data_IF_438402197437
#
_entry.id   IF_438402197437
#
_cell.length_a   1.000
_cell.length_b   1.000
_cell.length_c   1.000
_cell.angle_alpha   90.00
_cell.angle_beta   90.00
_cell.angle_gamma   90.00
#
_symmetry.space_group_name_H-M   'P 1'
#
loop_
_entity.id
_entity.type
_entity.pdbx_description
1 polymer ?
#
# COMPACT_ATOMS: atom_id res chain seq x y z
N UNK A 1 19.58 -8.19 -37.65
CA UNK A 1 19.65 -7.47 -38.90
C UNK A 1 18.89 -8.56 -40.08
N UNK A 2 18.86 -10.10 -40.03
CA UNK A 2 18.11 -10.73 -41.11
C UNK A 2 16.65 -9.65 -41.16
N UNK A 3 15.97 -9.68 -40.11
CA UNK A 3 14.72 -9.08 -40.24
C UNK A 3 14.52 -7.73 -41.27
N UNK A 4 15.75 -7.08 -41.04
CA UNK A 4 15.82 -5.88 -41.77
C UNK A 4 15.99 -5.98 -43.38
N UNK A 5 16.54 -6.94 -43.55
CA UNK A 5 17.40 -7.09 -44.92
C UNK A 5 16.54 -8.41 -45.90
N UNK A 6 15.99 -9.13 -45.02
CA UNK A 6 14.81 -10.15 -45.43
C UNK A 6 13.23 -10.49 -45.15
N UNK A 7 13.02 -9.96 -44.27
CA UNK A 7 12.11 -9.47 -43.53
C UNK A 7 10.77 -9.53 -44.16
N UNK A 8 9.76 -10.94 -44.32
CA UNK A 8 8.56 -10.89 -45.00
C UNK A 8 8.22 -10.42 -46.20
N UNK A 9 9.07 -9.61 -46.86
CA UNK A 9 8.71 -8.77 -47.94
C UNK A 9 7.43 -9.47 -48.56
N UNK A 10 7.59 -10.89 -49.38
CA UNK A 10 6.78 -11.41 -49.68
C UNK A 10 5.27 -10.56 -49.17
N UNK A 11 5.40 -10.93 -47.86
CA UNK A 11 3.48 -11.24 -47.42
C UNK A 11 3.62 -9.19 -46.90
N UNK A 12 4.39 -8.34 -46.99
CA UNK A 12 4.34 -7.09 -47.52
C UNK A 12 3.89 -6.38 -48.90
N UNK A 13 4.65 -7.28 -50.04
CA UNK A 13 4.01 -6.74 -51.48
C UNK A 13 3.00 -6.83 -51.47
N UNK A 14 2.41 -8.19 -50.82
CA UNK A 14 0.76 -8.64 -51.35
C UNK A 14 -0.45 -7.04 -50.45
N UNK A 15 0.14 -6.28 -49.82
CA UNK A 15 -0.65 -5.36 -49.07
C UNK A 15 -0.69 -4.04 -50.25
N UNK A 16 0.52 -3.65 -50.04
CA UNK A 16 0.39 -2.70 -51.18
C UNK A 16 2.38 -2.65 -51.96
N UNK A 17 2.37 -2.32 -52.94
CA UNK A 17 3.69 -2.03 -53.67
C UNK A 17 4.78 -1.28 -52.62
N UNK A 18 4.01 -0.24 -52.21
CA UNK A 18 4.95 0.50 -51.57
C UNK A 18 5.40 -0.14 -50.08
N UNK A 19 4.05 -0.55 -49.74
CA UNK A 19 4.66 -0.94 -47.80
C UNK A 19 6.25 -1.50 -47.67
N UNK A 20 6.82 -2.25 -48.55
CA UNK A 20 7.77 -2.65 -48.68
C UNK A 20 9.21 -1.55 -48.25
N UNK A 21 8.72 -0.71 -49.04
CA UNK A 21 9.35 0.46 -49.02
C UNK A 21 9.25 1.53 -47.44
N UNK A 22 8.04 1.51 -47.23
CA UNK A 22 8.01 2.46 -45.86
C UNK A 22 8.13 1.32 -44.56
N UNK A 23 8.14 0.19 -44.88
CA UNK A 23 8.65 -0.91 -43.87
C UNK A 23 10.14 -0.83 -43.78
N UNK A 24 11.04 -0.60 -44.47
CA UNK A 24 12.59 -0.32 -44.85
C UNK A 24 13.14 0.43 -44.42
N UNK A 25 12.33 1.42 -44.68
CA UNK A 25 12.68 2.78 -44.04
C UNK A 25 12.44 2.76 -42.45
N UNK A 26 11.23 2.26 -42.18
CA UNK A 26 11.34 2.20 -41.17
C UNK A 26 12.30 1.03 -39.57
N UNK A 27 12.34 0.13 -40.05
CA UNK A 27 13.31 -0.82 -39.86
C UNK A 27 14.75 -0.29 -39.68
N UNK A 28 15.36 0.61 -40.86
CA UNK A 28 16.47 1.44 -40.96
C UNK A 28 16.67 2.61 -39.82
N UNK A 29 15.18 3.20 -40.04
CA UNK A 29 15.31 4.27 -38.59
C UNK A 29 15.46 3.12 -37.04
N UNK A 30 15.27 2.68 -37.22
CA UNK A 30 15.10 1.85 -35.90
C UNK A 30 16.44 1.01 -35.21
N UNK A 31 16.84 0.70 -36.43
CA UNK A 31 18.08 -0.57 -36.16
C UNK A 31 19.10 0.98 -35.48
N UNK A 32 18.90 2.13 -36.58
CA UNK A 32 19.80 3.17 -36.05
C UNK A 32 19.74 3.83 -35.05
N UNK A 33 18.33 4.13 -34.30
CA UNK A 33 18.06 4.08 -32.91
C UNK A 33 18.49 2.77 -31.90
N UNK A 34 19.18 1.68 -32.24
CA UNK A 34 18.97 0.53 -30.93
C UNK A 34 20.64 0.96 -31.63
N UNK A 35 21.27 0.81 -32.98
CA UNK A 35 22.82 0.69 -32.43
C UNK A 35 23.53 2.05 -32.12
N UNK A 36 22.94 3.01 -31.42
CA UNK A 36 23.68 4.28 -30.96
C UNK A 36 23.79 3.69 -29.61
N UNK A 37 24.70 3.77 -28.94
CA UNK A 37 24.94 3.80 -27.48
C UNK A 37 24.42 4.35 -26.99
N UNK A 38 24.01 4.01 -25.68
CA UNK A 38 23.10 5.27 -24.72
C UNK A 38 24.37 5.94 -24.43
N UNK A 39 24.46 7.29 -25.00
CA UNK A 39 25.37 7.87 -24.08
C UNK A 39 24.88 8.56 -23.29
N UNK A 40 23.83 8.56 -22.02
CA UNK A 40 23.53 9.03 -21.37
C UNK A 40 23.09 8.59 -20.09
N UNK A 41 23.70 7.55 -19.52
CA UNK A 41 23.10 7.04 -17.68
C UNK A 41 21.81 7.84 -17.31
N UNK A 42 20.56 7.70 -17.00
CA UNK A 42 19.46 8.15 -16.57
C UNK A 42 19.91 8.27 -15.35
N UNK A 43 20.31 9.56 -14.40
CA UNK A 43 20.50 9.38 -13.09
C UNK A 43 19.72 9.17 -12.38
N UNK A 44 19.54 8.28 -11.58
CA UNK A 44 18.41 7.67 -10.64
C UNK A 44 17.65 8.56 -10.07
N UNK A 45 16.90 8.98 -9.77
CA UNK A 45 15.94 9.70 -8.67
C UNK A 45 15.95 9.73 -7.75
N UNK A 46 16.53 10.86 -6.96
CA UNK A 46 16.52 11.27 -5.44
C UNK A 46 14.86 11.70 -5.27
N UNK A 47 14.76 10.68 -4.52
CA UNK A 47 13.32 11.51 -3.45
C UNK A 47 13.76 12.22 -2.18
N UNK A 48 12.93 12.73 -1.90
CA UNK A 48 13.15 13.67 -0.76
C UNK A 48 12.32 12.16 0.75
N UNK A 49 13.76 11.98 1.41
CA UNK A 49 13.13 11.49 2.69
C UNK A 49 12.34 11.96 3.70
N UNK A 50 11.33 11.23 3.76
CA UNK A 50 10.07 11.54 4.96
C UNK A 50 10.35 10.82 6.08
N UNK A 51 9.88 11.69 7.43
CA UNK A 51 10.30 11.00 8.89
C UNK A 51 8.84 11.30 9.33
N UNK A 52 8.91 10.31 9.53
CA UNK A 52 7.70 10.14 11.21
C UNK A 52 7.67 10.72 12.05
N UNK A 53 6.96 11.64 12.21
CA UNK A 53 7.02 12.80 13.33
C UNK A 53 6.17 12.84 14.50
N UNK A 54 4.55 11.82 14.30
CA UNK A 54 2.99 11.81 14.48
C UNK A 54 3.14 10.55 15.46
N UNK A 55 3.63 9.41 15.18
CA UNK A 55 3.24 8.56 16.31
C UNK A 55 4.27 7.81 16.75
N UNK A 56 4.30 6.82 17.55
CA UNK A 56 5.46 5.57 18.34
C UNK A 56 5.01 4.36 17.88
N UNK A 57 5.39 3.15 17.43
CA UNK A 57 5.29 2.04 17.24
C UNK A 57 4.57 1.75 18.37
N UNK A 58 3.28 0.79 18.24
CA UNK A 58 2.63 0.15 19.28
C UNK A 58 1.33 1.51 20.16
N UNK A 59 1.66 2.74 19.45
CA UNK A 59 0.81 3.55 19.68
C UNK A 59 -0.64 3.47 20.00
N UNK A 60 -1.77 3.39 20.12
CA UNK A 60 -3.18 3.55 20.86
C UNK A 60 -3.61 4.74 20.19
N UNK A 61 -4.55 4.88 18.96
CA UNK A 61 -5.12 6.36 18.62
C UNK A 61 -6.25 5.79 18.19
N UNK A 62 -7.30 6.92 19.01
CA UNK A 62 -8.43 7.15 18.72
C UNK A 62 -8.81 8.16 17.85
N UNK A 63 -9.76 8.21 17.38
CA UNK A 63 -10.56 8.78 16.47
C UNK A 63 -12.16 9.31 16.79
N UNK A 64 -12.94 10.54 16.52
CA UNK A 64 -14.22 10.26 16.98
C UNK A 64 -15.09 10.57 15.85
N UNK A 65 -16.35 10.11 15.18
CA UNK A 65 -17.23 9.86 14.12
C UNK A 65 -18.77 9.45 14.74
N UNK A 66 -19.41 10.41 14.70
CA UNK A 66 -20.86 10.39 15.08
C UNK A 66 -21.28 10.21 16.31
N UNK A 67 -20.36 10.83 17.32
CA UNK A 67 -20.23 10.79 18.93
C UNK A 67 -19.87 9.12 19.38
N UNK A 68 -18.95 8.69 18.56
CA UNK A 68 -18.31 7.06 18.63
C UNK A 68 -16.79 6.97 18.60
N UNK A 69 -15.83 6.62 19.29
CA UNK A 69 -14.73 6.48 19.05
C UNK A 69 -14.47 5.18 18.40
N UNK A 70 -13.31 5.05 17.42
CA UNK A 70 -12.60 4.29 17.33
C UNK A 70 -11.43 3.91 17.38
N UNK A 71 -10.06 3.47 17.26
CA UNK A 71 -9.21 2.57 17.33
C UNK A 71 -8.43 2.13 16.63
N UNK A 72 -7.55 2.49 16.24
CA UNK A 72 -6.15 1.77 15.34
C UNK A 72 -4.81 1.91 16.42
N UNK A 73 -4.05 0.67 16.23
CA UNK A 73 -3.09 0.88 16.66
C UNK A 73 -2.00 1.32 15.62
N UNK A 74 -0.98 2.25 15.67
CA UNK A 74 -0.07 2.19 15.07
C UNK A 74 1.26 1.16 15.08
N UNK A 75 1.87 0.75 14.03
CA UNK A 75 2.75 -0.09 13.46
C UNK A 75 3.88 0.21 13.04
N UNK A 76 3.49 0.73 11.75
CA UNK A 76 5.26 1.36 10.69
C UNK A 76 4.77 2.57 10.19
N UNK A 77 5.77 3.27 9.78
CA UNK A 77 5.72 4.50 8.96
C UNK A 77 7.06 3.84 8.02
N UNK A 78 6.64 3.68 6.07
CA UNK A 78 7.58 3.66 5.32
C UNK A 78 7.49 4.20 4.10
N UNK A 79 8.41 4.55 3.39
CA UNK A 79 8.60 5.27 1.79
C UNK A 79 8.73 4.23 1.20
N UNK A 80 8.27 4.45 -0.46
CA UNK A 80 8.52 4.07 -1.30
C UNK A 80 8.69 4.99 -2.61
N UNK A 81 9.78 5.10 -2.84
CA UNK A 81 9.87 6.51 -3.79
C UNK A 81 9.67 7.98 -3.26
N UNK A 82 8.75 8.52 -3.94
CA UNK A 82 7.78 9.62 -3.32
C UNK A 82 6.83 9.48 -2.53
N UNK A 83 6.57 8.11 -2.39
CA UNK A 83 4.79 8.18 -1.39
C UNK A 83 5.66 7.55 -0.03
N UNK A 84 4.66 7.89 0.99
CA UNK A 84 5.11 7.34 2.30
C UNK A 84 4.00 7.38 2.76
N UNK A 85 4.13 6.49 3.85
CA UNK A 85 2.79 5.70 4.36
C UNK A 85 2.38 5.15 5.63
N UNK A 86 1.66 5.53 6.55
CA UNK A 86 1.60 4.94 8.12
C UNK A 86 0.54 3.61 8.17
N UNK A 87 1.36 2.94 8.54
CA UNK A 87 0.61 1.62 8.87
C UNK A 87 -0.01 1.07 9.93
N UNK A 88 -1.60 1.12 10.33
CA UNK A 88 -2.23 0.69 11.11
C UNK A 88 -2.93 -0.26 11.11
N UNK A 89 -3.04 -0.82 12.44
CA UNK A 89 -3.92 -1.85 12.97
C UNK A 89 -5.41 -1.73 13.53
N UNK A 90 -6.68 -1.46 12.79
CA UNK A 90 -7.58 -1.56 12.73
C UNK A 90 -8.57 -2.37 14.16
N UNK A 91 -8.86 -1.87 15.20
CA UNK A 91 -9.12 -2.85 16.58
C UNK A 91 -11.18 -2.81 16.16
N UNK A 92 -11.48 -3.60 16.21
CA UNK A 92 -12.99 -3.95 16.79
C UNK A 92 -13.71 -2.83 17.75
N UNK A 93 -13.09 -2.02 18.85
CA UNK A 93 -13.45 -0.59 19.48
C UNK A 93 -14.79 -0.17 18.41
N UNK A 94 -16.05 0.54 19.19
CA UNK A 94 -16.94 1.09 18.41
C UNK A 94 -17.81 2.00 19.44
N UNK A 95 -17.25 2.57 20.19
CA UNK A 95 -18.54 2.81 21.39
C UNK A 95 -18.55 4.38 21.33
N UNK A 96 -19.62 4.72 21.96
CA UNK A 96 -19.41 6.30 22.85
C UNK A 96 -18.58 6.71 24.00
N UNK A 97 -18.02 4.99 24.67
CA UNK A 97 -16.81 5.91 25.88
C UNK A 97 -15.44 5.86 25.11
N UNK A 98 -14.95 7.32 25.23
CA UNK A 98 -13.33 7.20 25.01
C UNK A 98 -12.57 5.82 25.99
N UNK A 99 -11.97 5.42 25.37
CA UNK A 99 -11.34 3.88 25.21
C UNK A 99 -9.94 4.12 26.15
N UNK A 100 -9.30 2.97 27.02
CA UNK A 100 -8.55 2.89 28.02
C UNK A 100 -7.68 2.10 27.06
N UNK A 101 -6.26 1.95 27.73
CA UNK A 101 -5.42 0.94 27.12
C UNK A 101 -5.81 -0.82 27.82
N UNK A 102 -6.62 -0.73 28.91
CA UNK A 102 -7.21 -2.17 29.62
C UNK A 102 -8.26 -2.41 28.02
N UNK A 103 -9.11 -1.31 27.86
CA UNK A 103 -10.02 -1.57 27.20
C UNK A 103 -9.67 -1.94 25.36
N UNK A 104 -8.48 -1.38 25.13
CA UNK A 104 -8.37 -1.69 23.49
C UNK A 104 -7.25 -3.19 24.16
N UNK A 105 -6.80 -3.64 25.27
CA UNK A 105 -6.15 -4.58 25.40
C UNK A 105 -7.27 -6.27 25.06
N UNK A 106 -8.47 -6.00 25.42
CA UNK A 106 -9.09 -7.10 25.16
C UNK A 106 -10.27 -6.84 23.95
N UNK A 107 -9.94 -5.78 22.89
CA UNK A 107 -10.22 -5.33 21.74
C UNK A 107 -9.68 -6.97 20.25
N UNK A 108 -10.31 -6.78 19.71
CA UNK A 108 -10.08 -7.89 19.00
C UNK A 108 -9.05 -7.18 17.46
N UNK A 109 -8.20 -7.87 16.64
CA UNK A 109 -7.59 -7.42 15.79
C UNK A 109 -7.94 -7.99 14.21
N UNK A 110 -7.67 -7.43 13.15
CA UNK A 110 -8.02 -8.26 12.15
C UNK A 110 -7.14 -9.01 11.90
N UNK A 111 -6.89 -10.46 11.48
CA UNK A 111 -5.86 -11.34 11.10
C UNK A 111 -6.39 -12.05 10.17
N UNK A 112 -5.22 -11.91 9.32
CA UNK A 112 -5.48 -13.05 7.71
C UNK A 112 -5.10 -14.54 8.08
N UNK A 113 -5.97 -15.46 7.63
CA UNK A 113 -5.73 -16.79 7.62
C UNK A 113 -5.61 -17.70 6.05
N UNK A 114 -4.24 -17.70 5.97
CA UNK A 114 -4.10 -18.48 5.12
C UNK A 114 -4.48 -18.14 3.70
N UNK A 115 -3.52 -17.95 2.66
CA UNK A 115 -3.97 -18.27 1.27
C UNK A 115 -3.20 -19.80 1.22
N UNK A 116 -3.24 -20.48 0.40
CA UNK A 116 -2.63 -21.30 -0.52
C UNK A 116 -1.16 -21.78 0.13
N UNK A 117 -0.57 -20.70 0.34
CA UNK A 117 0.79 -20.59 0.97
C UNK A 117 1.35 -20.61 2.53
N UNK A 118 0.18 -20.38 3.24
CA UNK A 118 0.00 -20.84 4.74
C UNK A 118 0.88 -19.50 5.51
N UNK A 119 0.19 -18.13 4.26
CA UNK A 119 0.65 -17.04 4.69
C UNK A 119 -0.51 -16.46 6.39
N UNK A 120 0.29 -16.30 7.49
CA UNK A 120 -0.93 -15.84 8.64
C UNK A 120 -0.23 -14.39 9.11
N UNK A 121 -0.82 -13.56 9.16
CA UNK A 121 -0.54 -12.12 9.56
C UNK A 121 -1.53 -11.26 9.73
N UNK A 122 -1.30 -10.19 11.01
CA UNK A 122 -2.29 -9.20 11.28
C UNK A 122 -2.44 -8.06 10.05
N UNK A 123 -3.65 -8.08 9.57
CA UNK A 123 -3.97 -7.41 8.93
C UNK A 123 -3.98 -5.77 8.52
N UNK A 124 -3.08 -4.70 8.17
CA UNK A 124 -2.66 -3.58 7.85
C UNK A 124 -3.70 -2.56 7.04
N UNK A 125 -3.86 -1.48 7.44
CA UNK A 125 -4.24 -0.38 6.82
C UNK A 125 -3.66 0.81 6.76
N UNK A 126 -3.06 0.25 5.30
CA UNK A 126 -1.76 1.76 5.50
C UNK A 126 -2.45 3.39 4.18
N UNK A 127 -2.22 4.43 5.22
CA UNK A 127 -2.96 5.59 5.03
C UNK A 127 -1.54 6.19 4.29
N UNK A 128 -1.69 7.04 3.11
CA UNK A 128 -0.89 7.85 2.74
C UNK A 128 -0.59 8.93 3.69
N UNK A 129 0.41 9.49 3.39
CA UNK A 129 1.35 10.76 4.72
C UNK A 129 0.63 11.59 4.51
N UNK A 130 0.10 12.22 3.58
CA UNK A 130 -0.43 13.31 3.12
C UNK A 130 -2.04 13.47 3.69
N UNK A 131 -2.58 12.02 3.52
CA UNK A 131 -3.99 12.30 4.50
C UNK A 131 -3.86 12.03 5.73
N UNK A 132 -2.72 11.23 6.52
CA UNK A 132 -2.67 11.05 7.84
C UNK A 132 -2.35 12.92 8.22
N UNK A 133 -1.39 13.42 7.86
CA UNK A 133 -0.74 14.94 8.14
C UNK A 133 -2.73 15.72 8.04
N UNK A 134 -3.49 15.64 7.21
CA UNK A 134 -4.49 16.34 7.18
C UNK A 134 -5.62 16.02 8.80
N UNK A 135 -5.18 14.58 8.84
CA UNK A 135 -6.86 14.48 9.89
C UNK A 135 -5.91 14.26 11.24
N UNK A 136 -4.65 14.63 11.17
CA UNK A 136 -3.70 14.62 12.37
C UNK A 136 -4.39 14.92 14.12
N UNK A 137 -4.84 16.31 13.38
CA UNK A 137 -5.74 16.99 14.66
C UNK A 137 -7.37 16.17 15.03
N UNK A 138 -7.52 15.53 14.41
CA UNK A 138 -8.69 14.35 14.94
C UNK A 138 -8.02 13.19 15.90
N UNK A 139 -7.05 12.96 15.52
CA UNK A 139 -6.28 11.59 16.21
C UNK A 139 -5.82 12.27 17.88
N UNK A 140 -6.63 11.12 18.98
CA UNK A 140 -6.30 11.41 20.14
C UNK A 140 -5.47 10.11 20.69
N UNK A 141 -4.07 10.80 21.15
CA UNK A 141 -3.44 9.11 21.71
C UNK A 141 -3.61 8.59 23.07
N UNK A 142 -4.13 7.51 23.21
CA UNK A 142 -4.33 6.78 24.28
C UNK A 142 -3.77 6.53 25.04
N UNK A 143 -2.21 5.97 24.79
CA UNK A 143 -1.15 5.10 24.88
C UNK A 143 -0.75 4.18 24.37
N UNK A 144 0.17 3.11 24.92
CA UNK A 144 0.84 2.50 23.82
C UNK A 144 0.54 0.76 24.45
N UNK A 145 0.66 -0.48 23.60
CA UNK A 145 0.44 -1.70 23.68
C UNK A 145 1.53 -1.80 23.00
N UNK A 146 2.04 -2.95 24.14
CA UNK A 146 3.26 -3.93 23.58
C UNK A 146 3.00 -5.22 23.05
N UNK A 147 2.55 -5.49 22.02
CA UNK A 147 1.90 -6.60 21.26
C UNK A 147 2.61 -6.56 19.78
N UNK A 148 3.02 -7.98 19.70
CA UNK A 148 3.81 -8.36 18.34
C UNK A 148 2.46 -8.15 17.16
N UNK A 149 2.91 -7.08 16.33
CA UNK A 149 2.12 -6.70 15.20
C UNK A 149 2.81 -7.08 14.12
N UNK A 150 4.02 -7.63 14.57
CA UNK A 150 5.46 -7.85 12.91
C UNK A 150 4.68 -9.63 12.68
N UNK A 151 3.83 -10.49 13.10
CA UNK A 151 3.47 -11.22 12.83
C UNK A 151 3.09 -11.38 11.20
N UNK A 152 4.10 -11.90 10.39
CA UNK A 152 4.07 -11.36 9.13
C UNK A 152 5.05 -12.70 8.01
N UNK A 153 4.69 -13.51 7.66
CA UNK A 153 5.38 -14.46 6.68
C UNK A 153 4.93 -14.10 5.28
N UNK A 154 4.18 -13.13 5.03
CA UNK A 154 4.00 -12.62 3.79
C UNK A 154 3.77 -10.95 3.73
N UNK A 155 4.28 -10.36 2.67
CA UNK A 155 3.79 -8.69 2.51
C UNK A 155 2.41 -8.09 1.52
N UNK A 156 1.42 -9.59 1.61
CA UNK A 156 0.30 -9.38 1.09
C UNK A 156 -1.02 -8.66 1.74
N UNK A 157 -0.32 -8.57 3.32
CA UNK A 157 -1.35 -8.43 4.63
C UNK A 157 -1.67 -6.75 4.80
N UNK A 158 -1.28 -6.09 3.62
CA UNK A 158 -1.46 -4.42 3.80
C UNK A 158 -2.69 -4.35 2.76
N UNK A 159 -3.10 -3.33 3.20
CA UNK A 159 -4.54 -2.30 2.20
C UNK A 159 -3.93 -0.91 2.41
N UNK A 160 -3.52 -0.61 0.96
CA UNK A 160 -3.18 1.02 0.52
C UNK A 160 -4.59 1.56 0.19
N UNK A 161 -4.63 2.75 0.81
CA UNK A 161 -5.85 3.34 0.30
C UNK A 161 -5.57 4.84 0.32
N UNK A 162 -6.48 5.86 0.28
CA UNK A 162 -6.25 7.26 0.30
C UNK A 162 -7.35 7.54 1.12
N UNK A 163 -7.73 8.51 2.07
CA UNK A 163 -8.68 9.07 2.57
C UNK A 163 -8.91 10.02 2.86
N UNK A 164 -9.88 11.15 2.62
CA UNK A 164 -10.32 12.36 2.74
C UNK A 164 -11.05 13.21 3.82
N UNK A 165 -11.36 12.16 4.36
CA UNK A 165 -11.91 12.14 5.36
C UNK A 165 -12.41 11.15 6.81
N UNK A 166 -12.65 11.10 8.08
CA UNK A 166 -12.88 10.60 8.79
C UNK A 166 -14.40 9.26 8.59
N UNK A 167 -15.24 9.92 7.63
CA UNK A 167 -16.08 8.60 7.49
C UNK A 167 -15.58 7.98 6.41
N UNK A 168 -15.06 8.09 5.47
CA UNK A 168 -13.73 7.36 4.91
C UNK A 168 -12.78 6.74 5.48
N UNK A 169 -12.36 6.78 6.22
CA UNK A 169 -11.61 6.17 6.96
C UNK A 169 -12.15 5.02 7.81
N UNK A 170 -13.30 5.32 8.77
CA UNK A 170 -14.07 4.38 9.14
C UNK A 170 -14.31 3.20 7.94
N UNK A 171 -15.31 3.88 6.84
CA UNK A 171 -15.32 2.75 5.76
C UNK A 171 -14.39 1.73 5.68
N UNK A 172 -12.48 2.17 5.48
CA UNK A 172 -11.69 1.54 5.17
C UNK A 172 -11.51 0.54 6.39
N UNK A 173 -11.67 0.71 7.76
CA UNK A 173 -11.52 -0.37 9.07
C UNK A 173 -12.93 -1.01 8.94
N UNK A 174 -14.28 -0.80 8.39
CA UNK A 174 -14.77 -1.46 8.55
C UNK A 174 -14.51 -2.54 7.63
N UNK A 175 -14.17 -2.22 6.03
CA UNK A 175 -13.75 -3.14 4.85
C UNK A 175 -12.89 -4.41 5.87
N UNK A 176 -12.17 -4.05 6.41
CA UNK A 176 -10.60 -4.56 6.96
C UNK A 176 -11.32 -5.94 7.56
N UNK A 177 -11.95 -5.10 8.82
CA UNK A 177 -12.63 -5.98 9.51
C UNK A 177 -13.53 -6.74 9.31
N UNK A 178 -14.60 -6.68 8.48
CA UNK A 178 -15.77 -7.46 7.87
C UNK A 178 -15.23 -8.21 6.18
N UNK A 179 -13.97 -8.31 5.94
CA UNK A 179 -12.83 -8.85 5.10
C UNK A 179 -13.52 -10.08 5.01
N UNK A 180 -13.45 -10.79 3.87
CA UNK A 180 -13.53 -12.39 3.86
C UNK A 180 -12.13 -13.27 4.06
N UNK A 181 -11.95 -14.02 5.03
CA UNK A 181 -10.81 -14.84 5.34
C UNK A 181 -10.29 -13.82 6.25
N UNK A 182 -10.69 -13.00 7.18
CA UNK A 182 -10.38 -12.44 8.17
C UNK A 182 -10.73 -13.48 9.20
N UNK A 183 -9.87 -13.59 10.39
CA UNK A 183 -10.57 -14.17 11.85
C UNK A 183 -9.98 -12.88 12.91
N UNK A 184 -10.93 -12.60 13.82
CA UNK A 184 -10.38 -11.45 14.88
C UNK A 184 -9.57 -12.41 15.95
N UNK A 185 -8.52 -11.34 16.26
CA UNK A 185 -7.95 -12.17 17.63
C UNK A 185 -7.50 -11.10 18.48
N UNK A 186 -7.88 -11.55 19.71
CA UNK A 186 -8.00 -10.39 20.84
C UNK A 186 -6.65 -9.45 21.33
N UNK A 187 -6.16 -8.64 21.35
CA UNK A 187 -5.03 -8.14 21.23
C UNK A 187 -3.48 -8.53 21.93
N UNK A 188 -4.31 -8.86 23.59
CA UNK A 188 -3.65 -9.75 24.40
C UNK A 188 -3.30 -11.34 23.86
N UNK A 189 -3.73 -11.59 23.08
CA UNK A 189 -3.02 -12.98 22.15
C UNK A 189 -1.97 -13.14 21.15
N UNK A 190 -1.94 -11.61 20.68
CA UNK A 190 -0.62 -11.28 19.89
C UNK A 190 0.76 -10.58 21.06
N UNK A 191 0.76 -11.03 22.35
CA UNK A 191 1.78 -10.90 22.95
C UNK A 191 3.62 -12.11 22.97
#
# INVERSE_FOLDING_TARGET
KTIVDNGADMAWAEIDKTAISKRNIALQKLLKKVSVPILKVRKPRKYKTLINRLFTKGEVIAFQIDNKYRCFIFEDFYQYRKDAYYAFVPTTYNDYLKPSIDTILIEEVPVTKTNAMGSFGVRKLSLYYTDVEKLKDNFISIGHLNIDLEIERSGFNRQITSVNGLSELEHQINDILEGNKIELYACYELK
#
